data_IF_560480027720
#
_entry.id   IF_560480027720
#
_cell.length_a   1.000
_cell.length_b   1.000
_cell.length_c   1.000
_cell.angle_alpha   90.00
_cell.angle_beta   90.00
_cell.angle_gamma   90.00
#
_symmetry.space_group_name_H-M   'P 1'
#
loop_
_entity.id
_entity.type
_entity.pdbx_description
1 polymer ?
#
# COMPACT_ATOMS: atom_id res chain seq x y z
N UNK A 1 31.06 -20.56 62.75
CA UNK A 1 30.82 -20.43 61.65
C UNK A 1 29.75 -20.91 61.20
N UNK A 2 29.19 -19.86 60.18
CA UNK A 2 27.71 -19.58 59.70
C UNK A 2 28.24 -19.41 58.40
N UNK A 3 27.34 -20.39 57.51
CA UNK A 3 27.51 -20.58 56.35
C UNK A 3 27.11 -19.50 55.46
N UNK A 4 27.37 -19.28 54.27
CA UNK A 4 27.33 -19.19 52.98
C UNK A 4 26.18 -19.00 52.50
N UNK A 5 25.48 -18.00 51.94
CA UNK A 5 24.37 -17.68 51.24
C UNK A 5 24.77 -17.31 49.74
N UNK A 6 25.14 -18.09 48.93
CA UNK A 6 25.33 -17.91 47.77
C UNK A 6 24.32 -17.75 46.83
N UNK A 7 24.09 -16.34 46.63
CA UNK A 7 22.50 -15.60 45.89
C UNK A 7 23.02 -15.80 44.22
N UNK A 8 22.48 -17.48 44.38
CA UNK A 8 22.44 -17.92 42.69
C UNK A 8 21.39 -17.36 41.96
N UNK A 9 21.79 -16.22 40.93
CA UNK A 9 21.22 -15.76 39.71
C UNK A 9 19.80 -16.99 39.46
N UNK A 10 19.01 -16.65 39.75
CA UNK A 10 17.65 -17.77 38.82
C UNK A 10 17.98 -17.49 37.23
N UNK A 11 18.08 -18.15 36.68
CA UNK A 11 17.97 -17.88 35.27
C UNK A 11 17.15 -18.01 34.80
N UNK A 12 16.05 -17.25 34.21
CA UNK A 12 14.42 -17.53 33.90
C UNK A 12 14.99 -18.41 32.38
N UNK A 13 14.10 -19.28 32.90
CA UNK A 13 13.68 -20.19 31.52
C UNK A 13 13.17 -19.13 30.24
N UNK A 14 14.05 -20.17 29.30
CA UNK A 14 13.84 -19.19 27.82
C UNK A 14 13.21 -20.43 27.12
N UNK A 15 12.39 -20.03 26.39
CA UNK A 15 11.29 -20.70 24.86
C UNK A 15 11.50 -19.88 23.76
N UNK A 16 11.80 -20.94 22.90
CA UNK A 16 10.83 -19.77 21.76
C UNK A 16 10.31 -20.55 21.15
N UNK A 17 9.13 -19.77 20.31
CA UNK A 17 7.65 -19.70 20.06
C UNK A 17 7.60 -20.48 18.52
N UNK A 18 6.89 -21.73 19.05
CA UNK A 18 6.82 -22.53 17.44
C UNK A 18 6.25 -22.12 16.41
N UNK A 19 5.20 -21.31 16.79
CA UNK A 19 4.54 -20.13 15.42
C UNK A 19 4.97 -18.88 14.60
N UNK A 20 6.41 -18.24 15.73
CA UNK A 20 6.33 -17.31 15.00
C UNK A 20 8.20 -16.94 15.50
N UNK A 21 8.72 -18.34 15.98
CA UNK A 21 10.32 -18.26 16.50
C UNK A 21 10.67 -17.50 17.57
N UNK A 22 10.05 -16.74 18.00
CA UNK A 22 10.12 -15.70 18.97
C UNK A 22 10.49 -16.37 20.43
N UNK A 23 11.67 -15.57 21.04
CA UNK A 23 12.54 -16.21 22.12
C UNK A 23 11.95 -15.14 23.00
N UNK A 24 10.73 -16.23 23.98
CA UNK A 24 10.32 -15.85 25.32
C UNK A 24 10.85 -15.82 26.90
N UNK A 25 10.50 -14.84 27.44
CA UNK A 25 11.96 -15.26 28.71
C UNK A 25 10.33 -15.37 29.34
N UNK A 26 10.69 -16.67 30.39
CA UNK A 26 9.92 -16.63 31.68
C UNK A 26 8.75 -17.75 32.06
N UNK A 27 8.08 -18.30 32.53
CA UNK A 27 7.49 -19.44 33.10
C UNK A 27 6.39 -19.41 32.67
N UNK A 28 5.69 -18.68 31.70
CA UNK A 28 4.78 -18.68 30.71
C UNK A 28 4.63 -19.48 29.23
N UNK A 29 3.48 -19.83 28.69
CA UNK A 29 3.79 -20.59 27.72
C UNK A 29 2.86 -19.67 25.96
N UNK A 30 2.59 -18.33 26.61
CA UNK A 30 1.79 -17.74 25.81
C UNK A 30 2.52 -16.67 25.01
N UNK A 31 3.24 -16.86 23.87
CA UNK A 31 4.12 -16.12 23.39
C UNK A 31 3.75 -14.85 23.13
N UNK A 32 4.50 -13.50 24.06
CA UNK A 32 4.61 -12.70 24.20
C UNK A 32 4.79 -11.50 22.52
N UNK A 33 4.83 -12.41 21.58
CA UNK A 33 4.94 -11.83 19.77
C UNK A 33 3.80 -12.24 19.24
N UNK A 34 3.51 -12.92 19.27
CA UNK A 34 2.02 -13.58 18.59
C UNK A 34 1.08 -14.05 19.29
N UNK A 35 1.03 -13.73 20.51
CA UNK A 35 -0.60 -14.02 21.80
C UNK A 35 -0.83 -15.72 21.29
N UNK A 36 0.12 -16.54 20.76
CA UNK A 36 -0.12 -17.76 20.81
C UNK A 36 0.35 -18.80 21.76
N UNK A 37 -0.44 -20.05 22.26
CA UNK A 37 0.25 -20.77 23.26
C UNK A 37 0.67 -21.42 22.65
N UNK A 38 2.22 -21.89 23.28
CA UNK A 38 2.89 -23.07 22.57
C UNK A 38 2.47 -24.31 23.08
N UNK A 39 2.01 -24.87 22.83
CA UNK A 39 1.48 -26.29 23.40
C UNK A 39 2.14 -27.23 24.51
N UNK A 40 2.09 -27.59 25.84
CA UNK A 40 2.95 -28.03 26.52
C UNK A 40 3.01 -29.24 26.04
N UNK A 41 3.61 -29.83 24.85
CA UNK A 41 4.08 -30.79 24.33
C UNK A 41 5.92 -30.81 24.65
N UNK A 42 6.16 -31.69 25.21
CA UNK A 42 7.55 -31.58 25.27
C UNK A 42 7.81 -32.58 23.69
N UNK A 43 8.73 -31.61 22.96
CA UNK A 43 9.27 -32.59 22.02
C UNK A 43 10.34 -33.13 22.62
N UNK A 44 9.65 -34.44 22.82
CA UNK A 44 10.50 -35.39 23.29
C UNK A 44 11.74 -35.72 21.50
N UNK A 45 12.70 -35.26 21.81
CA UNK A 45 13.44 -35.93 20.40
C UNK A 45 13.24 -37.43 20.28
N UNK A 46 11.67 -37.23 19.19
CA UNK A 46 11.49 -38.34 18.63
C UNK A 46 13.14 -38.26 17.65
N UNK A 47 13.73 -39.35 17.72
CA UNK A 47 15.14 -39.62 17.21
C UNK A 47 14.68 -40.02 15.57
N UNK A 48 15.21 -38.88 14.48
CA UNK A 48 14.91 -39.11 13.15
C UNK A 48 14.86 -40.48 12.80
N UNK A 49 13.60 -41.05 12.14
CA UNK A 49 13.82 -42.84 11.99
C UNK A 49 15.11 -42.65 10.39
N UNK A 50 16.14 -42.96 10.96
CA UNK A 50 16.78 -43.45 9.52
C UNK A 50 16.50 -44.76 9.61
N UNK A 51 16.53 -45.50 8.55
CA UNK A 51 16.25 -47.02 8.23
C UNK A 51 17.29 -47.38 8.74
N UNK A 52 17.27 -49.11 9.53
CA UNK A 52 17.79 -49.75 9.59
C UNK A 52 17.04 -50.90 10.17
N UNK A 53 17.81 -52.55 9.69
CA UNK A 53 16.95 -53.75 10.45
C UNK A 53 17.15 -54.17 11.60
N UNK A 54 16.81 -54.98 12.16
CA UNK A 54 17.03 -56.27 12.86
C UNK A 54 18.23 -56.95 13.64
N UNK A 55 18.09 -56.89 15.26
CA UNK A 55 19.09 -57.92 15.76
C UNK A 55 20.49 -57.47 16.99
N UNK A 56 20.32 -57.83 17.93
CA UNK A 56 19.79 -58.93 19.08
C UNK A 56 21.22 -58.19 19.85
N UNK A 57 21.12 -58.31 21.45
CA UNK A 57 21.61 -58.38 22.85
C UNK A 57 22.56 -57.45 23.61
N UNK A 58 22.23 -57.29 24.68
CA UNK A 58 22.65 -56.41 25.81
C UNK A 58 24.18 -57.65 26.22
N UNK A 59 25.20 -57.35 26.65
CA UNK A 59 25.33 -56.50 28.32
C UNK A 59 26.13 -55.55 28.93
N UNK A 60 25.81 -54.67 30.23
CA UNK A 60 26.73 -54.39 31.08
C UNK A 60 27.78 -53.16 31.24
N UNK A 61 28.34 -52.41 32.33
CA UNK A 61 27.93 -51.36 32.97
C UNK A 61 29.35 -50.95 32.25
N UNK A 62 29.95 -49.73 32.51
CA UNK A 62 31.07 -49.07 33.35
C UNK A 62 31.39 -47.36 33.02
N UNK A 63 31.90 -46.89 34.11
CA UNK A 63 31.25 -45.60 34.63
C UNK A 63 32.46 -43.90 34.14
N UNK A 64 31.20 -43.21 34.09
CA UNK A 64 31.89 -41.79 35.04
C UNK A 64 32.83 -41.01 34.07
N UNK A 65 32.82 -40.00 33.05
CA UNK A 65 33.86 -39.16 32.90
C UNK A 65 32.51 -37.57 32.39
N UNK A 66 32.68 -36.54 34.09
CA UNK A 66 32.05 -35.35 34.05
C UNK A 66 33.26 -34.93 33.45
N UNK A 67 33.01 -34.05 32.10
CA UNK A 67 34.01 -33.24 31.55
C UNK A 67 33.20 -31.45 31.70
N UNK A 68 32.78 -31.19 32.43
CA UNK A 68 32.57 -29.93 32.85
C UNK A 68 33.58 -28.56 32.40
N UNK A 69 33.01 -28.42 30.97
CA UNK A 69 33.60 -26.96 30.79
C UNK A 69 32.73 -25.97 31.36
N UNK A 70 34.01 -24.77 31.79
CA UNK A 70 32.85 -23.34 32.05
C UNK A 70 32.60 -22.77 31.22
N UNK A 71 30.67 -23.06 31.56
CA UNK A 71 30.21 -21.91 29.91
C UNK A 71 30.22 -20.76 30.64
N UNK A 72 30.62 -19.41 29.61
CA UNK A 72 30.63 -18.50 29.48
C UNK A 72 29.12 -17.63 30.02
N UNK A 73 29.90 -17.02 30.77
CA UNK A 73 28.83 -15.90 31.54
C UNK A 73 28.50 -15.19 30.68
N UNK A 74 27.22 -14.57 30.34
CA UNK A 74 26.47 -13.97 29.95
C UNK A 74 27.36 -13.13 28.93
N UNK A 75 26.47 -14.00 27.80
CA UNK A 75 26.16 -13.02 26.22
C UNK A 75 24.74 -13.20 26.02
N UNK A 76 24.26 -11.89 26.29
CA UNK A 76 22.90 -11.81 25.65
C UNK A 76 22.77 -12.81 24.52
N UNK A 77 21.87 -13.37 23.98
CA UNK A 77 21.64 -14.25 22.59
C UNK A 77 21.25 -12.98 21.65
N UNK A 78 22.17 -12.73 20.72
CA UNK A 78 22.18 -11.73 19.33
C UNK A 78 20.78 -11.74 19.08
N UNK A 79 20.69 -12.90 18.34
CA UNK A 79 19.29 -13.66 17.77
C UNK A 79 17.44 -12.65 19.05
N UNK A 80 18.28 -12.88 20.16
CA UNK A 80 17.04 -12.60 21.17
C UNK A 80 16.83 -11.00 21.14
N UNK A 81 17.81 -10.34 21.36
CA UNK A 81 18.43 -8.85 20.84
C UNK A 81 17.93 -8.05 19.56
N UNK A 82 17.74 -8.79 18.69
CA UNK A 82 17.48 -8.90 17.43
C UNK A 82 15.77 -8.74 17.54
N UNK A 83 15.28 -9.85 17.88
CA UNK A 83 14.02 -9.71 18.10
C UNK A 83 13.19 -8.45 19.15
N UNK A 84 13.53 -8.22 20.34
CA UNK A 84 13.69 -7.03 20.57
C UNK A 84 13.63 -5.92 20.23
N UNK A 85 14.52 -5.66 19.54
CA UNK A 85 14.55 -4.68 19.13
C UNK A 85 13.90 -4.32 18.04
N UNK A 86 13.02 -5.56 17.04
CA UNK A 86 12.32 -5.18 15.81
C UNK A 86 11.13 -5.03 16.45
N UNK A 87 10.67 -5.71 17.90
CA UNK A 87 9.24 -5.79 18.40
C UNK A 87 9.22 -3.99 18.94
N UNK A 88 10.68 -3.62 19.52
CA UNK A 88 10.32 -2.06 19.48
C UNK A 88 10.25 -0.78 18.84
N UNK A 89 10.78 -0.95 18.07
CA UNK A 89 10.82 -0.33 16.44
C UNK A 89 9.28 -0.22 16.07
N UNK A 90 8.71 -1.89 16.06
CA UNK A 90 7.39 -2.13 15.60
C UNK A 90 6.24 -1.62 16.64
N UNK A 91 6.52 -1.33 17.94
CA UNK A 91 5.64 -0.80 18.61
C UNK A 91 5.82 0.63 18.99
N UNK A 92 7.11 1.38 18.73
CA UNK A 92 6.78 2.79 18.20
C UNK A 92 6.11 3.18 17.13
N UNK A 93 6.17 2.52 16.04
CA UNK A 93 5.65 2.92 15.10
C UNK A 93 3.98 2.90 14.66
N UNK A 94 3.70 1.77 15.66
CA UNK A 94 2.46 1.46 16.22
C UNK A 94 2.09 3.09 16.48
N UNK A 95 2.79 3.36 17.93
CA UNK A 95 2.41 4.12 18.78
C UNK A 95 1.88 5.37 17.87
N UNK A 96 3.19 6.10 17.06
CA UNK A 96 3.14 7.09 15.98
C UNK A 96 1.56 7.27 15.34
N UNK A 97 1.85 5.89 14.82
CA UNK A 97 0.37 6.10 13.85
C UNK A 97 -0.69 6.05 14.18
N UNK A 98 -1.20 5.25 15.65
CA UNK A 98 -2.23 5.72 16.59
C UNK A 98 -2.59 7.04 17.23
N UNK A 99 -1.54 7.85 17.28
CA UNK A 99 -1.67 9.35 17.27
C UNK A 99 -1.87 10.05 15.91
N UNK A 100 -1.51 9.42 14.76
CA UNK A 100 -1.96 10.02 13.55
C UNK A 100 -3.33 9.96 13.29
N UNK A 101 -4.19 8.82 13.71
CA UNK A 101 -5.37 8.13 13.27
C UNK A 101 -6.01 8.77 14.39
N UNK A 102 -5.64 9.49 15.56
CA UNK A 102 -6.80 9.59 16.51
C UNK A 102 -6.71 11.25 15.70
N UNK A 103 -5.54 12.43 14.74
CA UNK A 103 -6.03 13.80 14.50
C UNK A 103 -6.11 13.58 12.83
N UNK A 104 -6.75 12.10 12.48
CA UNK A 104 -7.81 12.28 11.31
C UNK A 104 -6.76 12.07 10.20
N UNK A 105 -4.83 11.58 10.57
CA UNK A 105 -3.66 10.98 9.59
C UNK A 105 -3.91 10.04 9.37
N UNK A 106 -3.72 9.16 7.79
CA UNK A 106 -3.84 7.80 7.65
C UNK A 106 -2.37 7.08 7.74
N UNK A 107 -2.71 6.01 8.29
CA UNK A 107 -1.18 5.45 8.18
C UNK A 107 -0.02 5.29 7.31
N UNK A 108 -0.64 5.87 6.11
CA UNK A 108 0.68 5.95 4.84
C UNK A 108 1.27 7.16 5.07
N UNK A 109 0.22 8.24 5.38
CA UNK A 109 0.73 9.83 5.42
C UNK A 109 2.05 9.86 6.45
N UNK A 110 1.40 9.24 7.97
CA UNK A 110 2.44 9.07 8.75
C UNK A 110 3.90 8.02 8.91
N UNK A 111 3.49 7.05 8.14
CA UNK A 111 4.57 6.43 8.04
C UNK A 111 5.77 6.94 6.79
N UNK A 112 5.03 7.86 5.30
CA UNK A 112 5.41 8.11 4.74
C UNK A 112 6.63 9.23 4.76
N UNK A 113 6.03 10.58 6.15
CA UNK A 113 6.67 11.47 6.73
C UNK A 113 7.48 10.86 7.45
N UNK A 114 7.92 9.61 8.56
CA UNK A 114 9.03 8.96 8.94
C UNK A 114 9.83 8.45 8.17
N UNK A 115 9.66 8.18 7.03
CA UNK A 115 10.65 7.84 6.34
C UNK A 115 11.58 8.72 5.49
N UNK A 116 10.37 10.05 4.54
CA UNK A 116 11.17 11.15 3.83
C UNK A 116 12.01 11.84 5.31
N UNK A 117 11.64 11.97 6.22
CA UNK A 117 12.00 13.07 7.09
C UNK A 117 13.02 12.69 8.07
N UNK A 118 12.75 11.64 8.68
CA UNK A 118 13.08 11.09 10.24
C UNK A 118 12.62 11.80 11.61
N UNK A 119 11.20 12.81 10.98
CA UNK A 119 10.84 13.66 12.16
C UNK A 119 10.19 12.78 13.36
N UNK A 120 10.39 13.38 15.03
CA UNK A 120 9.77 12.32 16.11
C UNK A 120 8.23 12.67 15.66
N UNK A 121 8.16 13.46 15.49
CA UNK A 121 6.54 14.27 14.73
C UNK A 121 5.82 14.57 13.96
N UNK A 122 5.35 13.34 13.70
CA UNK A 122 5.07 13.39 11.86
C UNK A 122 3.86 14.24 11.95
N UNK A 123 2.79 14.37 12.69
CA UNK A 123 1.62 15.10 12.58
C UNK A 123 2.00 16.75 12.28
N UNK A 124 3.07 17.29 13.27
CA UNK A 124 3.29 18.74 13.04
C UNK A 124 4.24 18.46 11.42
N UNK A 125 4.73 17.86 11.18
CA UNK A 125 5.96 17.97 9.88
C UNK A 125 4.58 17.57 8.65
N UNK A 126 3.29 16.99 8.72
CA UNK A 126 2.16 16.70 7.49
C UNK A 126 1.57 18.52 7.15
N UNK A 127 1.45 18.58 8.33
CA UNK A 127 0.83 19.89 8.38
C UNK A 127 1.90 21.42 8.00
N UNK A 128 3.17 21.40 7.91
CA UNK A 128 4.02 22.70 7.82
C UNK A 128 4.66 21.87 6.63
N UNK A 129 5.46 20.84 6.05
CA UNK A 129 6.61 20.48 4.81
C UNK A 129 5.81 19.56 3.94
N UNK A 130 4.87 18.87 4.16
CA UNK A 130 4.35 18.16 3.07
C UNK A 130 3.68 18.83 1.85
N UNK A 131 3.14 20.21 2.20
CA UNK A 131 2.69 21.20 0.91
C UNK A 131 3.90 21.34 -0.12
N UNK A 132 4.98 21.90 0.50
CA UNK A 132 6.30 22.33 -0.67
C UNK A 132 6.89 20.97 -0.61
N UNK A 133 6.94 19.57 -0.15
CA UNK A 133 7.49 18.35 -0.95
C UNK A 133 6.74 17.90 -1.75
N UNK A 134 4.70 18.07 -2.11
CA UNK A 134 3.80 17.57 -2.78
C UNK A 134 3.75 18.32 -3.97
N UNK A 135 4.28 20.05 -3.75
CA UNK A 135 4.45 20.91 -5.20
C UNK A 135 5.91 20.88 -5.63
N UNK A 136 7.04 20.46 -4.94
CA UNK A 136 8.30 20.03 -5.84
C UNK A 136 8.24 18.76 -6.13
N UNK A 137 7.60 17.26 -6.28
CA UNK A 137 6.97 16.38 -6.68
C UNK A 137 6.66 16.91 -8.24
N UNK A 138 5.37 17.67 -7.40
CA UNK A 138 4.19 17.95 -8.94
C UNK A 138 5.03 18.63 -10.33
N UNK A 139 6.11 19.73 -9.68
CA UNK A 139 6.96 20.91 -10.45
C UNK A 139 7.94 19.59 -11.28
N UNK A 140 8.85 18.84 -10.59
CA UNK A 140 9.90 17.50 -11.22
C UNK A 140 8.84 16.34 -11.61
N UNK A 141 7.86 16.17 -11.61
CA UNK A 141 6.81 15.42 -12.93
C UNK A 141 6.95 16.11 -13.71
N UNK A 142 6.35 17.56 -14.20
CA UNK A 142 6.30 18.48 -14.92
C UNK A 142 7.48 18.42 -15.75
N UNK A 143 8.39 18.45 -15.10
CA UNK A 143 10.19 18.92 -15.79
C UNK A 143 10.71 17.41 -16.90
N UNK A 144 10.12 16.28 -15.89
CA UNK A 144 10.19 15.16 -16.74
C UNK A 144 9.54 14.49 -17.55
N UNK A 145 8.11 15.01 -17.89
CA UNK A 145 7.89 14.76 -19.33
C UNK A 145 6.90 16.31 -19.33
N UNK A 146 7.46 16.92 -19.93
CA UNK A 146 6.73 18.41 -20.58
C UNK A 146 5.29 17.97 -21.16
N UNK A 147 5.15 16.49 -22.26
CA UNK A 147 4.23 16.48 -22.87
C UNK A 147 2.81 16.08 -22.58
N UNK A 148 2.81 15.75 -20.66
CA UNK A 148 1.61 15.53 -19.73
C UNK A 148 0.95 17.50 -19.01
N UNK A 149 1.43 17.45 -19.59
CA UNK A 149 1.16 19.19 -18.73
C UNK A 149 1.54 19.29 -17.59
N UNK A 150 0.84 20.30 -16.44
CA UNK A 150 0.79 19.84 -15.18
C UNK A 150 0.10 19.24 -14.30
N UNK A 151 0.96 18.72 -13.16
CA UNK A 151 0.51 18.05 -12.50
C UNK A 151 0.17 18.88 -11.26
N UNK A 152 -1.28 17.85 -10.85
CA UNK A 152 -1.90 18.78 -9.28
C UNK A 152 -1.41 18.00 -7.99
N UNK A 153 -1.27 18.55 -7.12
CA UNK A 153 -0.76 18.48 -5.78
C UNK A 153 -1.60 17.43 -5.45
N UNK A 154 -2.96 16.36 -5.50
CA UNK A 154 -3.98 14.85 -5.53
C UNK A 154 -2.76 14.07 -5.86
N UNK A 155 -2.21 14.49 -7.61
CA UNK A 155 -1.51 13.28 -8.71
C UNK A 155 -0.06 13.26 -7.52
N UNK A 156 0.59 14.54 -7.32
CA UNK A 156 1.61 14.30 -6.53
C UNK A 156 1.72 13.42 -4.85
N UNK A 157 0.55 14.09 -4.27
CA UNK A 157 0.23 13.44 -3.16
C UNK A 157 0.17 11.97 -3.40
N UNK A 158 -1.00 10.95 -4.05
CA UNK A 158 -0.84 9.80 -4.14
C UNK A 158 0.17 9.23 -4.06
N UNK A 159 1.18 9.49 -5.49
CA UNK A 159 2.04 9.02 -5.44
C UNK A 159 3.44 8.64 -4.61
N UNK A 160 3.46 9.79 -4.30
CA UNK A 160 4.10 10.17 -2.90
C UNK A 160 4.05 9.06 -1.47
N UNK A 161 2.80 9.13 -1.30
CA UNK A 161 2.02 8.40 -0.28
C UNK A 161 2.32 5.96 -1.00
N UNK A 162 2.06 6.47 -2.39
CA UNK A 162 2.37 4.70 -3.02
C UNK A 162 3.81 4.66 -2.49
N UNK A 163 4.31 5.62 -2.68
CA UNK A 163 6.22 5.35 -2.83
C UNK A 163 6.74 5.48 -0.91
N UNK A 164 6.00 5.50 -0.31
CA UNK A 164 6.15 5.62 1.32
C UNK A 164 7.08 6.97 1.50
N UNK A 165 6.62 8.17 0.78
CA UNK A 165 8.02 9.07 0.74
C UNK A 165 8.74 9.69 0.07
N UNK A 166 9.39 8.30 -0.89
CA UNK A 166 10.32 8.33 -1.98
C UNK A 166 10.10 9.27 -3.00
N UNK A 167 10.62 10.38 -2.65
CA UNK A 167 10.33 11.22 -4.11
C UNK A 167 10.86 11.16 -5.22
N UNK A 168 11.74 10.52 -5.77
CA UNK A 168 12.30 10.24 -7.37
C UNK A 168 11.58 9.24 -7.82
N UNK A 169 11.27 8.14 -6.72
CA UNK A 169 10.08 7.18 -7.37
C UNK A 169 8.67 7.99 -7.11
N UNK A 170 8.22 8.59 -7.16
CA UNK A 170 7.11 9.10 -6.49
C UNK A 170 7.15 10.37 -7.64
N UNK A 171 8.40 11.03 -8.48
CA UNK A 171 7.66 11.71 -9.52
C UNK A 171 7.52 10.59 -10.74
N UNK A 172 8.59 9.47 -10.56
CA UNK A 172 8.00 8.32 -11.42
C UNK A 172 6.99 8.03 -12.12
N UNK A 173 6.22 7.53 -10.59
CA UNK A 173 5.10 7.06 -10.75
C UNK A 173 3.69 7.90 -10.66
N UNK A 174 4.23 9.12 -10.70
CA UNK A 174 3.06 10.54 -10.84
C UNK A 174 2.96 10.34 -12.42
N UNK A 175 4.40 10.70 -13.12
CA UNK A 175 4.29 10.17 -14.46
C UNK A 175 3.48 9.34 -14.95
N UNK A 176 4.00 8.05 -14.86
CA UNK A 176 3.62 6.96 -15.17
C UNK A 176 1.92 6.93 -14.56
N UNK A 177 1.61 7.39 -13.49
CA UNK A 177 0.37 7.10 -13.32
C UNK A 177 -0.82 8.26 -14.17
N UNK A 178 0.25 9.54 -14.29
CA UNK A 178 -0.94 10.47 -15.63
C UNK A 178 -1.12 9.92 -16.55
N UNK A 179 0.66 9.50 -17.03
CA UNK A 179 0.30 8.68 -18.36
C UNK A 179 -0.87 7.69 -18.83
N UNK A 180 -0.90 6.85 -18.08
CA UNK A 180 -1.97 5.40 -18.11
C UNK A 180 -3.49 6.33 -18.28
N UNK A 181 -3.55 7.65 -17.40
CA UNK A 181 -4.87 8.51 -17.60
C UNK A 181 -5.43 8.98 -18.44
N UNK A 182 -4.18 9.67 -19.16
CA UNK A 182 -4.47 10.42 -20.34
C UNK A 182 -4.51 9.33 -21.76
N UNK A 183 -4.11 8.49 -20.96
CA UNK A 183 -4.16 7.23 -22.85
C UNK A 183 -5.85 6.49 -22.52
N UNK A 184 -6.39 6.46 -21.27
CA UNK A 184 -7.29 6.27 -21.04
C UNK A 184 -8.72 6.85 -21.57
N UNK A 185 -8.17 8.48 -20.73
CA UNK A 185 -9.22 9.50 -21.87
C UNK A 185 -8.99 9.35 -23.77
N UNK A 186 -8.14 9.26 -23.76
CA UNK A 186 -7.38 9.04 -25.38
C UNK A 186 -8.67 7.91 -25.88
N UNK A 187 -8.51 6.64 -25.43
CA UNK A 187 -8.85 5.35 -26.04
C UNK A 187 -10.97 5.85 -25.81
N UNK A 188 -11.07 6.72 -25.52
CA UNK A 188 -12.64 7.06 -24.78
C UNK A 188 -12.64 8.38 -26.06
N UNK A 189 -11.71 8.86 -26.95
CA UNK A 189 -12.02 10.23 -27.54
C UNK A 189 -11.97 11.10 -26.95
N UNK A 190 -11.07 11.38 -26.36
CA UNK A 190 -10.89 12.62 -25.23
C UNK A 190 -9.22 12.86 -25.49
N UNK A 191 -8.65 12.73 -26.25
CA UNK A 191 -6.69 13.02 -26.19
C UNK A 191 -6.92 14.13 -25.72
N UNK A 192 -4.91 15.24 -25.89
CA UNK A 192 -4.88 16.64 -25.18
C UNK A 192 -5.42 17.13 -25.46
N UNK A 193 -5.88 17.07 -27.45
CA UNK A 193 -6.28 18.01 -28.17
C UNK A 193 -7.64 18.43 -27.46
N UNK A 194 -8.44 17.64 -27.35
CA UNK A 194 -9.60 17.78 -26.37
C UNK A 194 -9.83 18.25 -25.01
N UNK A 195 -8.68 19.02 -24.46
CA UNK A 195 -8.49 18.91 -23.35
C UNK A 195 -8.03 18.37 -22.30
N UNK A 196 -8.07 16.67 -22.87
CA UNK A 196 -8.01 15.85 -21.11
C UNK A 196 -6.83 16.26 -20.17
N UNK A 197 -5.69 16.61 -20.56
CA UNK A 197 -4.87 17.17 -19.50
C UNK A 197 -5.37 17.70 -18.83
N UNK A 198 -6.21 19.23 -19.33
CA UNK A 198 -6.53 20.61 -18.36
C UNK A 198 -7.85 19.74 -17.11
N UNK A 199 -8.54 18.91 -17.93
CA UNK A 199 -9.57 18.13 -17.44
C UNK A 199 -8.56 17.41 -16.16
N UNK A 200 -7.59 16.82 -16.36
CA UNK A 200 -7.19 16.27 -15.18
C UNK A 200 -6.57 16.96 -14.29
N UNK A 201 -5.97 17.60 -14.45
CA UNK A 201 -5.61 18.85 -13.60
C UNK A 201 -6.73 19.15 -12.92
N UNK A 202 -7.89 19.76 -13.18
CA UNK A 202 -8.44 20.50 -12.49
C UNK A 202 -9.24 19.71 -11.33
N UNK A 203 -9.26 18.16 -11.83
CA UNK A 203 -10.00 17.16 -11.20
C UNK A 203 -9.20 16.62 -10.08
N UNK A 204 -7.78 16.66 -10.03
CA UNK A 204 -6.85 15.88 -8.89
C UNK A 204 -6.40 14.56 -9.54
N UNK A 205 -6.55 14.48 -11.21
CA UNK A 205 -6.32 13.16 -11.92
C UNK A 205 -7.39 12.18 -12.00
N UNK A 206 -8.53 12.97 -11.19
CA UNK A 206 -10.19 11.48 -11.24
C UNK A 206 -9.93 11.33 -12.77
N UNK A 207 -10.15 10.18 -13.17
CA UNK A 207 -10.57 10.10 -14.56
C UNK A 207 -11.75 10.25 -14.67
N UNK A 208 -12.90 9.60 -13.93
CA UNK A 208 -14.10 10.19 -13.88
C UNK A 208 -14.77 11.14 -14.20
N UNK A 209 -14.03 11.82 -13.15
CA UNK A 209 -14.52 13.32 -12.89
C UNK A 209 -14.49 14.22 -14.48
N UNK A 210 -12.86 13.95 -15.26
CA UNK A 210 -12.22 14.55 -16.28
C UNK A 210 -13.49 14.28 -16.96
N UNK A 211 -13.61 12.93 -17.33
CA UNK A 211 -15.02 12.23 -18.29
C UNK A 211 -15.61 13.03 -18.43
N UNK A 212 -16.71 13.12 -16.90
CA UNK A 212 -18.01 13.89 -16.74
C UNK A 212 -17.89 15.24 -17.54
N UNK A 213 -17.00 16.28 -17.17
CA UNK A 213 -16.71 17.29 -17.63
C UNK A 213 -16.66 17.52 -19.05
N UNK A 214 -15.67 16.50 -20.11
CA UNK A 214 -15.15 16.85 -21.18
C UNK A 214 -16.95 16.09 -21.86
N UNK A 215 -17.40 15.27 -21.19
CA UNK A 215 -18.66 14.27 -21.73
C UNK A 215 -20.21 15.81 -21.64
N UNK A 216 -20.09 16.60 -20.62
CA UNK A 216 -20.61 17.61 -20.38
C UNK A 216 -20.79 18.66 -21.70
N UNK A 217 -19.61 18.63 -21.96
CA UNK A 217 -19.07 19.98 -23.07
C UNK A 217 -19.94 19.98 -24.37
N UNK A 218 -19.96 18.57 -24.58
CA UNK A 218 -20.28 17.76 -25.91
C UNK A 218 -21.78 17.20 -25.89
N UNK A 219 -22.59 17.42 -25.05
CA UNK A 219 -23.66 17.44 -24.08
C UNK A 219 -24.92 18.79 -24.65
N UNK A 220 -23.62 19.87 -24.38
CA UNK A 220 -25.07 21.56 -23.97
C UNK A 220 -25.23 21.58 -25.30
N UNK A 221 -24.97 21.18 -26.55
CA UNK A 221 -26.21 21.28 -27.77
C UNK A 221 -27.33 20.85 -27.59
N UNK A 222 -27.45 19.41 -27.15
CA UNK A 222 -28.50 18.92 -26.71
C UNK A 222 -29.50 19.21 -25.88
N UNK A 223 -29.03 19.73 -24.76
CA UNK A 223 -29.35 20.20 -23.69
C UNK A 223 -29.95 21.40 -24.24
N UNK A 224 -29.71 22.48 -24.97
CA UNK A 224 -29.88 23.79 -25.23
C UNK A 224 -31.08 23.33 -26.16
N UNK A 225 -31.05 22.37 -27.01
CA UNK A 225 -32.08 22.01 -28.29
C UNK A 225 -33.34 21.14 -27.43
N UNK A 226 -33.66 20.85 -26.39
CA UNK A 226 -34.60 20.19 -25.28
C UNK A 226 -35.97 21.57 -25.08
N UNK A 227 -35.17 22.75 -25.32
CA UNK A 227 -35.65 24.17 -24.87
C UNK A 227 -36.26 24.70 -26.41
N UNK A 228 -35.67 24.56 -27.54
CA UNK A 228 -35.76 25.30 -28.93
C UNK A 228 -37.76 25.02 -29.40
N UNK A 229 -37.79 26.12 -29.64
CA UNK A 229 -38.88 26.06 -30.19
C UNK A 229 -40.16 25.00 -31.16
N UNK A 230 -39.30 23.91 -31.76
CA UNK A 230 -39.72 22.80 -32.68
C UNK A 230 -39.58 21.40 -31.79
N UNK A 231 -40.77 21.27 -31.17
CA UNK A 231 -40.17 19.53 -30.84
C UNK A 231 -40.61 18.33 -31.95
N UNK A 232 -39.14 17.75 -32.04
CA UNK A 232 -39.59 16.82 -33.02
C UNK A 232 -40.61 15.85 -32.79
N UNK A 233 -41.44 15.50 -33.97
CA UNK A 233 -42.55 14.82 -33.24
C UNK A 233 -42.34 13.33 -32.56
N UNK A 234 -43.10 13.35 -31.54
CA UNK A 234 -42.79 12.36 -30.78
C UNK A 234 -42.74 11.13 -31.54
N UNK A 235 -41.61 10.02 -31.62
CA UNK A 235 -41.69 8.80 -31.58
C UNK A 235 -42.62 7.80 -31.06
N UNK A 236 -43.46 7.22 -32.05
CA UNK A 236 -44.24 6.25 -31.65
C UNK A 236 -43.80 5.08 -31.84
N UNK A 237 -43.78 3.87 -31.23
CA UNK A 237 -43.57 2.97 -31.01
C UNK A 237 -44.31 1.25 -31.30
N UNK A 238 -45.55 2.19 -31.20
CA UNK A 238 -46.54 1.29 -31.25
C UNK A 238 -47.32 1.17 -32.43
N UNK A 239 -46.89 2.20 -33.65
CA UNK A 239 -47.10 2.34 -35.07
C UNK A 239 -47.25 0.86 -35.85
N UNK A 240 -48.02 0.03 -36.82
CA UNK A 240 -47.44 -0.41 -37.84
C UNK A 240 -46.43 -0.18 -38.67
N UNK A 241 -45.47 -0.51 -39.03
CA UNK A 241 -44.62 -0.01 -39.80
C UNK A 241 -45.01 1.01 -40.92
N UNK A 242 -45.17 2.06 -41.41
CA UNK A 242 -45.70 3.48 -42.16
C UNK A 242 -44.22 3.66 -42.87
N UNK A 243 -44.21 2.88 -43.78
CA UNK A 243 -43.43 3.62 -44.59
C UNK A 243 -43.90 4.13 -45.40
N UNK A 244 -43.67 5.61 -45.06
CA UNK A 244 -44.62 6.69 -46.39
C UNK A 244 -44.25 6.73 -47.37
N UNK A 245 -45.42 6.10 -48.59
CA UNK A 245 -45.14 6.21 -49.71
C UNK A 245 -45.41 7.70 -50.31
N UNK A 246 -44.17 8.20 -50.37
CA UNK A 246 -44.59 9.51 -51.12
C UNK A 246 -44.18 10.72 -50.48
N UNK A 247 -42.90 10.92 -49.80
CA UNK A 247 -42.01 12.64 -50.09
C UNK A 247 -41.00 12.46 -50.91
N UNK A 248 -40.96 12.98 -51.95
CA UNK A 248 -39.90 13.06 -52.96
C UNK A 248 -38.76 13.98 -51.44
N UNK A 249 -37.77 13.13 -51.30
CA UNK A 249 -36.81 13.37 -50.47
C UNK A 249 -35.53 13.61 -52.03
N UNK A 250 -35.30 14.97 -52.26
CA UNK A 250 -34.50 15.50 -53.06
C UNK A 250 -32.89 15.53 -52.66
N UNK A 251 -32.69 14.65 -52.35
CA UNK A 251 -31.05 14.61 -51.38
C UNK A 251 -30.15 16.19 -52.46
N UNK A 252 -30.51 17.16 -51.97
CA UNK A 252 -29.36 18.52 -52.46
C UNK A 252 -28.23 17.67 -51.80
N UNK A 253 -26.95 17.18 -52.75
CA UNK A 253 -25.92 16.85 -52.91
C UNK A 253 -25.42 18.39 -52.83
N UNK A 254 -24.67 19.01 -51.76
CA UNK A 254 -23.91 20.47 -51.34
C UNK A 254 -22.23 19.98 -51.77
N UNK A 255 -21.81 19.92 -52.57
CA UNK A 255 -20.84 19.50 -53.14
C UNK A 255 -19.43 19.70 -52.10
N UNK A 256 -18.82 18.92 -52.12
CA UNK A 256 -16.91 18.63 -52.03
C UNK A 256 -16.97 20.08 -52.04
N UNK A 257 -16.06 20.94 -51.47
CA UNK A 257 -15.53 22.07 -51.46
C UNK A 257 -13.90 21.33 -50.80
N UNK A 258 -12.69 20.92 -51.75
CA UNK A 258 -11.37 20.95 -52.18
C UNK A 258 -11.11 22.56 -51.83
N UNK A 259 -10.31 22.41 -50.84
CA UNK A 259 -9.44 23.48 -50.52
C UNK A 259 -8.48 23.75 -49.11
#
# INVERSE_FOLDING_TARGET
QQGDTLLSSAQTPVWYCIHCTFCNSGPGWVCAMCNRTSSPIPIQHAPWPHASSLEERLPEPGPTQRLSAPLPSSCVDPEKQRQDKMREEGLQLVTKIREGEAAGACPEEVFSALQYSGTEVPLQWLRSELPYVLEMVAELAGQQDPGLGAFSCQEARKAWLDRHGNVDEAVEECVRARRRKVQELRSLGFGPEEGSLQALFQHGGDVARALTELQRQRLEPFHQRLWDKGPDPTLSWDGPDKQVPGGEFTWRSRGRAEE
#
